data_IF_428606924647
#
_entry.id   IF_428606924647
#
_cell.length_a   1.000
_cell.length_b   1.000
_cell.length_c   1.000
_cell.angle_alpha   90.00
_cell.angle_beta   90.00
_cell.angle_gamma   90.00
#
_symmetry.space_group_name_H-M   'P 1'
#
loop_
_entity.id
_entity.type
_entity.pdbx_description
1 polymer ?
#
# COMPACT_ATOMS: atom_id res chain seq x y z
N UNK A 1 8.11 -17.04 10.48
CA UNK A 1 8.22 -17.61 9.09
C UNK A 1 6.58 -18.44 8.75
N UNK A 2 6.01 -19.30 9.66
CA UNK A 2 4.90 -20.44 9.41
C UNK A 2 3.97 -19.44 8.39
N UNK A 3 3.17 -18.62 9.19
CA UNK A 3 2.41 -17.66 8.91
C UNK A 3 2.11 -17.45 7.70
N UNK A 4 3.86 -16.72 6.86
CA UNK A 4 3.83 -16.33 5.83
C UNK A 4 3.25 -17.59 4.09
N UNK A 5 4.00 -18.68 5.15
CA UNK A 5 3.71 -19.54 3.92
C UNK A 5 2.15 -19.91 3.74
N UNK A 6 1.14 -19.72 4.35
CA UNK A 6 0.06 -19.90 4.27
C UNK A 6 -0.76 -18.78 3.70
N UNK A 7 0.05 -17.78 3.76
CA UNK A 7 -0.85 -16.04 3.04
C UNK A 7 -0.59 -16.56 1.62
N UNK A 8 -1.75 -17.10 1.09
CA UNK A 8 -1.10 -17.47 -0.92
C UNK A 8 -1.97 -16.17 -1.59
N UNK A 9 -2.78 -15.12 -0.99
CA UNK A 9 -3.55 -14.18 -1.49
C UNK A 9 -2.82 -12.31 -0.81
N UNK A 10 -3.35 -11.69 -1.92
CA UNK A 10 -3.46 -10.33 -1.74
C UNK A 10 -4.25 -10.02 -0.24
N UNK A 11 -5.52 -10.27 -0.09
CA UNK A 11 -6.27 -10.20 0.44
C UNK A 11 -5.94 -10.36 1.99
N UNK A 12 -5.50 -11.49 1.93
CA UNK A 12 -4.98 -12.06 3.30
C UNK A 12 -3.70 -11.38 3.58
N UNK A 13 -2.58 -11.11 2.68
CA UNK A 13 -1.88 -9.97 2.65
C UNK A 13 -1.96 -9.05 3.32
N UNK A 14 -3.24 -8.10 2.55
CA UNK A 14 -3.46 -6.85 3.18
C UNK A 14 -4.19 -7.11 4.86
N UNK A 15 -5.02 -8.21 5.45
CA UNK A 15 -5.61 -8.32 6.50
C UNK A 15 -4.80 -8.75 7.56
N UNK A 16 -4.41 -9.68 7.18
CA UNK A 16 -3.67 -11.05 8.42
C UNK A 16 -2.10 -10.63 8.40
N UNK A 17 -1.29 -9.92 7.64
CA UNK A 17 0.28 -10.20 7.73
C UNK A 17 -0.04 -8.76 8.54
N UNK A 18 0.95 -9.34 9.71
CA UNK A 18 1.34 -7.83 10.56
C UNK A 18 2.21 -6.68 9.63
N UNK A 19 1.79 -5.67 9.67
CA UNK A 19 2.66 -4.39 9.17
C UNK A 19 3.23 -3.68 10.20
N UNK A 20 3.48 -3.93 11.41
CA UNK A 20 3.55 -3.37 12.77
C UNK A 20 5.20 -3.69 12.82
N UNK A 21 6.08 -2.54 13.96
CA UNK A 21 7.42 -3.26 13.92
C UNK A 21 8.25 -2.52 12.95
N UNK A 22 7.74 -1.91 11.69
CA UNK A 22 9.04 -1.18 11.32
C UNK A 22 9.52 0.12 12.09
N UNK A 23 10.60 0.14 12.00
CA UNK A 23 11.58 1.65 12.54
C UNK A 23 12.65 1.81 11.69
N UNK A 24 12.61 3.28 11.62
CA UNK A 24 13.06 4.00 10.61
C UNK A 24 13.89 5.20 11.57
N UNK A 25 15.07 5.49 11.52
CA UNK A 25 15.79 6.36 12.53
C UNK A 25 15.33 6.73 13.75
N UNK A 26 15.09 5.73 14.60
CA UNK A 26 14.36 5.44 15.96
C UNK A 26 12.93 5.55 15.70
N UNK A 27 12.13 6.41 15.13
CA UNK A 27 10.72 6.09 14.97
C UNK A 27 9.93 4.88 14.57
N UNK A 28 9.14 4.59 15.22
CA UNK A 28 8.13 3.44 15.30
C UNK A 28 6.96 4.27 14.59
N UNK A 29 7.15 3.09 13.20
CA UNK A 29 6.11 3.92 12.13
C UNK A 29 4.67 2.79 12.37
N UNK A 30 3.92 3.96 12.06
CA UNK A 30 2.25 3.67 11.95
C UNK A 30 2.36 2.84 10.60
N UNK A 31 1.41 1.78 10.12
CA UNK A 31 1.20 1.01 8.95
C UNK A 31 1.14 2.37 8.05
N UNK A 32 1.59 2.17 6.60
CA UNK A 32 1.24 3.76 5.53
C UNK A 32 -0.37 3.42 5.18
N UNK A 33 -1.14 4.40 5.15
CA UNK A 33 -2.06 5.17 4.65
C UNK A 33 -2.44 6.36 4.05
N UNK A 34 -3.97 6.22 3.53
CA UNK A 34 -4.34 7.37 2.90
C UNK A 34 -3.73 9.11 3.49
N UNK A 35 -3.32 9.26 4.67
CA UNK A 35 -3.33 10.15 5.09
C UNK A 35 -1.89 10.93 5.26
N UNK A 36 -0.89 9.88 5.01
CA UNK A 36 0.50 9.61 4.76
C UNK A 36 1.05 10.27 3.85
N UNK A 37 0.29 9.46 2.74
CA UNK A 37 0.59 9.87 1.03
C UNK A 37 0.27 10.97 1.10
N UNK A 38 -0.88 12.05 1.53
CA UNK A 38 -0.95 12.88 0.77
C UNK A 38 -0.37 13.69 1.89
N UNK A 39 -0.37 13.97 2.87
CA UNK A 39 1.30 14.70 3.64
C UNK A 39 2.34 14.35 2.80
N UNK A 40 2.96 13.91 2.68
CA UNK A 40 4.31 13.32 2.02
C UNK A 40 4.05 14.28 0.34
N UNK A 41 3.04 14.13 -0.18
CA UNK A 41 2.64 14.51 -1.35
C UNK A 41 2.57 16.49 -1.21
N UNK A 42 1.78 16.55 0.15
CA UNK A 42 2.30 18.20 0.37
C UNK A 42 2.99 18.64 0.50
N UNK A 43 4.45 17.80 1.31
CA UNK A 43 5.63 18.34 1.64
C UNK A 43 6.88 17.75 0.58
N UNK A 44 6.11 17.72 -0.89
CA UNK A 44 6.95 17.15 -2.10
C UNK A 44 7.96 15.92 -2.02
N UNK A 45 7.72 15.88 -0.63
CA UNK A 45 8.67 14.37 -0.77
C UNK A 45 8.36 13.10 -1.74
N UNK A 46 9.71 12.88 -2.38
CA UNK A 46 9.41 11.76 -3.91
C UNK A 46 9.25 10.12 -3.12
N UNK A 47 9.40 9.78 -2.24
CA UNK A 47 9.92 8.73 -1.75
C UNK A 47 8.54 7.75 -1.93
N UNK A 48 6.99 8.10 -1.93
CA UNK A 48 5.93 7.20 -2.11
C UNK A 48 6.13 7.05 -3.67
N UNK A 49 6.92 7.98 -4.76
CA UNK A 49 6.35 7.77 -5.80
C UNK A 49 7.83 8.03 -7.06
N UNK A 50 8.85 8.10 -6.61
CA UNK A 50 10.31 7.93 -7.67
C UNK A 50 11.25 8.00 -6.10
N UNK A 51 11.07 6.77 -5.26
CA UNK A 51 12.29 6.33 -3.89
C UNK A 51 13.72 6.28 -4.36
N UNK A 52 13.76 6.48 -5.66
CA UNK A 52 15.68 6.34 -6.33
C UNK A 52 16.23 8.02 -6.28
N UNK A 53 14.99 9.04 -6.53
CA UNK A 53 14.99 10.85 -6.24
C UNK A 53 15.28 10.90 -4.99
N UNK A 54 15.30 10.77 -3.84
CA UNK A 54 14.76 10.79 -2.36
C UNK A 54 15.79 10.94 -1.84
N UNK A 55 16.02 12.10 -1.24
CA UNK A 55 17.23 12.32 -0.37
C UNK A 55 17.48 12.40 1.00
N UNK A 56 18.42 12.72 2.21
CA UNK A 56 18.82 12.10 3.54
C UNK A 56 17.26 12.76 4.13
N UNK A 57 17.16 13.89 3.63
CA UNK A 57 15.69 15.37 4.08
C UNK A 57 14.45 14.62 4.04
N UNK A 58 14.34 14.15 2.59
CA UNK A 58 13.16 13.20 2.31
C UNK A 58 12.69 11.95 3.21
N UNK A 59 14.10 11.06 3.34
CA UNK A 59 13.87 9.85 3.91
C UNK A 59 13.35 9.78 5.43
N UNK A 60 14.49 11.25 6.14
CA UNK A 60 13.95 11.66 7.29
C UNK A 60 12.47 12.08 7.61
N UNK A 61 12.26 12.90 6.51
CA UNK A 61 10.91 13.31 6.93
C UNK A 61 9.72 12.38 6.62
N UNK A 62 9.92 11.89 5.91
CA UNK A 62 9.00 10.41 5.67
C UNK A 62 8.76 9.30 6.45
N UNK A 63 10.29 9.37 7.55
CA UNK A 63 9.91 8.57 8.49
C UNK A 63 9.10 9.01 9.94
N UNK A 64 8.79 10.67 9.90
CA UNK A 64 8.36 11.77 10.93
C UNK A 64 6.79 11.59 10.42
N UNK A 65 6.23 11.91 8.86
CA UNK A 65 5.46 11.67 8.39
C UNK A 65 4.65 10.84 9.08
N UNK A 66 5.22 9.27 8.72
CA UNK A 66 4.71 8.34 8.85
C UNK A 66 4.91 7.63 9.86
N UNK A 67 5.33 8.23 11.40
CA UNK A 67 4.92 7.62 13.00
C UNK A 67 3.70 8.18 13.59
N UNK A 68 2.92 9.53 12.51
CA UNK A 68 1.57 9.93 13.15
C UNK A 68 0.76 8.67 13.15
N UNK A 69 -0.57 8.71 14.18
CA UNK A 69 -1.62 7.97 13.66
C UNK A 69 -2.83 8.65 13.74
N UNK A 70 -3.08 9.81 13.40
CA UNK A 70 -3.59 10.66 13.71
C UNK A 70 -3.92 12.31 12.79
N UNK A 71 -4.74 12.56 12.66
CA UNK A 71 -4.34 13.93 12.20
C UNK A 71 -3.52 15.29 13.02
N UNK A 72 -4.31 15.17 14.20
CA UNK A 72 -3.47 15.81 15.69
C UNK A 72 -2.20 15.73 15.24
N UNK A 73 -1.73 14.45 15.13
CA UNK A 73 -0.19 14.18 15.39
C UNK A 73 0.43 14.80 14.28
N UNK A 74 -0.20 14.56 13.00
CA UNK A 74 0.36 14.91 11.94
C UNK A 74 0.22 16.48 11.30
N UNK A 75 -0.79 17.19 12.45
CA UNK A 75 -1.01 18.76 12.61
C UNK A 75 0.08 19.57 13.13
N UNK A 76 0.91 18.90 14.13
CA UNK A 76 1.32 19.11 15.19
C UNK A 76 2.92 18.94 14.57
N UNK A 77 3.27 18.94 13.38
CA UNK A 77 4.85 18.11 12.88
C UNK A 77 5.34 19.93 12.32
N UNK A 78 6.10 20.17 12.82
CA UNK A 78 6.90 21.60 12.03
C UNK A 78 7.77 20.28 10.83
N UNK A 79 7.30 20.82 9.63
CA UNK A 79 7.85 19.85 8.76
C UNK A 79 9.09 20.48 8.26
N UNK A 80 9.42 21.50 8.51
CA UNK A 80 9.98 22.73 8.04
C UNK A 80 11.54 22.95 9.13
N UNK A 81 11.55 22.43 10.18
CA UNK A 81 12.21 22.08 11.39
C UNK A 81 12.75 20.88 11.64
N UNK A 82 13.60 20.29 11.46
CA UNK A 82 14.17 18.83 11.75
C UNK A 82 14.53 18.80 13.41
N UNK A 83 13.83 17.99 13.76
CA UNK A 83 14.02 18.21 15.34
C UNK A 83 15.75 17.05 15.91
N UNK A 84 16.11 17.54 17.34
CA UNK A 84 17.52 16.74 17.64
C UNK A 84 17.72 15.43 16.67
N UNK A 85 16.30 14.58 17.24
CA UNK A 85 16.39 12.91 16.16
C UNK A 85 16.60 12.34 14.89
N UNK A 86 16.27 13.67 13.99
CA UNK A 86 16.43 13.92 12.54
C UNK A 86 17.43 14.66 12.35
N UNK A 87 18.14 15.32 13.03
CA UNK A 87 19.95 15.90 12.96
C UNK A 87 20.67 15.07 13.11
N UNK A 88 20.42 14.24 13.94
CA UNK A 88 21.54 12.75 14.47
C UNK A 88 21.00 11.81 13.48
N UNK A 89 19.99 11.49 12.73
CA UNK A 89 19.74 10.82 11.65
C UNK A 89 20.50 11.09 10.58
N UNK A 90 20.22 12.74 10.03
CA UNK A 90 21.39 13.13 9.09
C UNK A 90 22.73 12.95 8.87
N UNK A 91 22.70 13.21 10.38
CA UNK A 91 24.39 13.87 10.51
C UNK A 91 25.01 11.98 10.29
N UNK A 92 24.46 11.10 11.14
CA UNK A 92 24.79 9.24 11.09
C UNK A 92 24.95 8.96 9.27
N UNK A 93 23.76 9.28 8.84
CA UNK A 93 23.71 8.57 7.29
C UNK A 93 24.75 9.29 6.31
N UNK A 94 24.88 10.91 6.57
CA UNK A 94 25.70 11.16 5.71
C UNK A 94 27.13 10.89 5.85
N UNK A 95 27.91 10.11 6.99
CA UNK A 95 28.83 9.30 6.78
C UNK A 95 29.13 8.20 6.65
N UNK A 96 27.92 7.61 6.00
CA UNK A 96 27.74 5.95 5.69
C UNK A 96 26.84 5.77 4.80
N UNK A 97 27.34 5.77 3.57
CA UNK A 97 26.44 5.43 2.28
C UNK A 97 25.78 4.09 2.53
N UNK A 98 26.29 3.28 3.03
CA UNK A 98 25.16 2.11 3.77
C UNK A 98 24.71 2.15 4.78
N UNK A 99 24.01 2.90 5.24
CA UNK A 99 22.95 3.80 6.06
C UNK A 99 22.08 3.74 5.39
N UNK A 100 22.06 5.13 4.28
CA UNK A 100 21.22 5.50 3.52
C UNK A 100 20.84 4.20 2.66
N UNK A 101 21.42 3.56 1.89
CA UNK A 101 21.17 2.29 1.27
C UNK A 101 20.00 0.89 2.28
N UNK A 102 20.48 1.26 3.75
CA UNK A 102 19.59 0.49 4.53
C UNK A 102 18.06 1.01 4.25
N UNK A 103 18.16 2.52 4.94
CA UNK A 103 16.58 3.51 5.35
C UNK A 103 16.38 2.87 4.12
N UNK A 104 16.49 2.87 2.95
CA UNK A 104 15.96 2.96 1.44
C UNK A 104 15.79 1.44 1.61
N UNK A 105 16.39 0.79 1.45
CA UNK A 105 15.49 -0.73 2.00
C UNK A 105 14.22 -1.08 2.48
N UNK A 106 14.14 -0.21 4.02
CA UNK A 106 13.81 -0.49 5.32
C UNK A 106 12.66 0.54 4.86
N UNK A 107 12.46 1.26 3.96
CA UNK A 107 11.47 2.21 3.44
C UNK A 107 10.65 1.65 2.57
N UNK A 108 11.05 0.44 1.46
CA UNK A 108 10.58 -0.24 0.76
C UNK A 108 10.00 -1.19 1.04
N UNK A 109 10.37 -2.29 1.97
CA UNK A 109 9.91 -3.31 2.89
C UNK A 109 8.02 -2.50 3.34
N UNK A 110 8.97 -1.40 4.46
CA UNK A 110 7.68 -0.89 4.80
C UNK A 110 6.61 -0.46 3.97
N UNK A 111 6.44 -0.21 2.70
CA UNK A 111 5.70 -0.02 1.89
C UNK A 111 5.27 -1.11 1.41
N UNK A 112 5.87 -2.14 0.72
CA UNK A 112 5.49 -3.64 0.56
C UNK A 112 4.55 -4.03 1.12
N UNK A 113 5.18 -3.93 2.57
CA UNK A 113 4.21 -4.70 3.67
C UNK A 113 2.62 -4.02 3.72
N UNK A 114 2.48 -2.20 3.70
CA UNK A 114 1.48 -1.72 3.60
C UNK A 114 0.75 -1.85 2.73
N UNK A 115 1.22 -1.66 1.42
CA UNK A 115 0.69 -1.45 0.48
C UNK A 115 0.76 -2.42 -0.75
N UNK A 116 -0.80 -3.35 -0.12
CA UNK A 116 -1.02 -4.46 -1.13
C UNK A 116 -1.89 -4.13 -1.82
N UNK A 117 -2.08 -3.99 -2.85
CA UNK A 117 -3.05 -3.60 -4.24
C UNK A 117 -3.90 -4.47 -4.55
N UNK A 118 -5.07 -4.85 -4.56
CA UNK A 118 -5.96 -5.57 -5.63
C UNK A 118 -5.55 -5.69 -7.00
N UNK A 119 -5.66 -6.46 -7.40
CA UNK A 119 -5.80 -6.34 -9.24
C UNK A 119 -7.20 -6.76 -9.52
N UNK A 120 -7.29 -5.39 -10.53
CA UNK A 120 -8.07 -5.14 -11.21
C UNK A 120 -7.93 -6.03 -12.63
N UNK A 121 -9.16 -6.75 -12.69
CA UNK A 121 -9.52 -7.87 -13.91
C UNK A 121 -10.18 -7.41 -14.74
N UNK A 122 -11.25 -6.64 -14.85
CA UNK A 122 -12.25 -5.77 -15.74
C UNK A 122 -12.73 -4.34 -15.31
N UNK A 123 -12.41 -3.39 -15.91
CA UNK A 123 -13.23 -1.87 -15.90
C UNK A 123 -14.48 -2.08 -16.00
N UNK A 124 -15.43 -0.90 -15.23
CA UNK A 124 -16.46 -0.94 -15.17
C UNK A 124 -16.95 -0.62 -17.06
N UNK A 125 -17.72 -0.85 -17.81
CA UNK A 125 -17.93 -0.64 -19.16
C UNK A 125 -18.54 0.78 -19.24
N UNK A 126 -18.62 1.47 -18.10
CA UNK A 126 -19.63 2.75 -18.42
C UNK A 126 -19.21 3.33 -16.65
N UNK A 127 -18.11 4.03 -16.86
CA UNK A 127 -17.51 4.93 -15.77
C UNK A 127 -17.53 6.50 -16.13
N UNK A 128 -18.30 7.12 -15.00
CA UNK A 128 -18.32 8.63 -15.18
C UNK A 128 -17.06 9.10 -14.76
N UNK A 129 -16.49 10.22 -15.12
CA UNK A 129 -15.33 10.86 -14.84
C UNK A 129 -15.26 11.28 -13.32
N UNK A 130 -14.67 10.66 -12.74
CA UNK A 130 -14.79 11.36 -11.30
C UNK A 130 -13.65 12.73 -11.04
N UNK A 131 -14.16 13.89 -10.70
CA UNK A 131 -13.82 14.85 -10.20
C UNK A 131 -13.13 14.97 -9.01
N UNK A 132 -13.35 13.93 -8.20
CA UNK A 132 -13.04 14.06 -6.80
C UNK A 132 -11.56 13.46 -6.63
N UNK A 133 -10.88 14.23 -5.60
CA UNK A 133 -9.31 13.67 -5.75
C UNK A 133 -9.18 12.22 -5.13
N UNK A 134 -8.24 11.25 -5.37
CA UNK A 134 -8.70 9.91 -5.49
C UNK A 134 -8.58 9.40 -3.94
N UNK A 135 -8.18 9.66 -3.27
CA UNK A 135 -7.60 9.41 -2.04
C UNK A 135 -9.04 9.97 -1.11
N UNK A 136 -9.80 11.33 -1.36
CA UNK A 136 -10.76 12.02 -0.66
C UNK A 136 -11.76 10.87 -0.99
N UNK A 137 -12.29 10.19 -2.32
CA UNK A 137 -13.19 9.70 -2.93
C UNK A 137 -13.30 8.16 -2.08
N UNK A 138 -12.45 7.97 -2.09
CA UNK A 138 -11.68 6.31 -1.55
C UNK A 138 -12.07 6.50 -0.39
N UNK A 139 -11.56 7.53 0.88
CA UNK A 139 -12.40 7.31 2.16
C UNK A 139 -13.30 7.58 2.14
N UNK A 140 -14.01 8.70 2.10
CA UNK A 140 -15.54 8.83 1.93
C UNK A 140 -16.42 8.17 1.80
N UNK A 141 -16.23 6.86 0.39
CA UNK A 141 -16.90 6.03 0.43
C UNK A 141 -16.90 4.87 1.23
N UNK A 142 -15.35 4.33 1.66
CA UNK A 142 -15.15 3.39 2.90
C UNK A 142 -15.98 4.01 4.22
N UNK A 143 -15.69 5.10 4.33
CA UNK A 143 -16.14 5.83 5.68
C UNK A 143 -17.69 5.60 5.58
N UNK A 144 -18.16 6.02 4.43
CA UNK A 144 -19.51 5.99 4.48
C UNK A 144 -20.49 4.42 4.64
N UNK A 145 -19.86 3.40 3.85
CA UNK A 145 -20.40 2.33 3.66
C UNK A 145 -20.39 1.34 4.75
N UNK A 146 -18.75 1.69 5.49
CA UNK A 146 -19.00 0.78 7.10
C UNK A 146 -19.64 1.54 8.82
N UNK A 147 -20.20 2.92 7.97
CA UNK A 147 -20.82 3.79 9.20
C UNK A 147 -19.68 4.48 9.83
N UNK A 148 -18.58 4.62 9.64
CA UNK A 148 -17.14 5.03 10.29
C UNK A 148 -17.37 6.78 10.38
N UNK A 149 -16.23 7.19 11.12
CA UNK A 149 -15.71 8.73 10.73
C UNK A 149 -14.55 8.64 9.91
N UNK A 150 -14.74 9.12 8.88
CA UNK A 150 -13.58 9.62 7.77
C UNK A 150 -12.35 9.24 8.23
N UNK A 151 -11.87 9.76 9.42
CA UNK A 151 -10.60 10.11 10.19
C UNK A 151 -10.55 8.25 9.98
N UNK A 152 -10.75 7.85 10.37
CA UNK A 152 -10.70 5.76 10.49
C UNK A 152 -10.29 5.43 9.57
N UNK A 153 -10.87 5.89 8.25
CA UNK A 153 -10.63 5.30 6.63
C UNK A 153 -9.13 6.03 6.14
N UNK A 154 -9.05 6.98 6.90
CA UNK A 154 -8.21 7.92 6.43
C UNK A 154 -6.46 7.07 7.28
N UNK A 155 -6.96 7.01 8.36
CA UNK A 155 -5.56 5.76 8.99
C UNK A 155 -5.82 4.75 8.93
N UNK A 156 -6.75 3.88 7.95
CA UNK A 156 -6.68 2.33 7.45
C UNK A 156 -5.38 2.45 6.86
N UNK A 157 -4.45 0.95 6.93
CA UNK A 157 -3.46 0.51 6.48
C UNK A 157 -4.13 0.76 4.50
N UNK A 158 -3.13 1.05 4.16
CA UNK A 158 -3.29 1.48 2.69
C UNK A 158 -3.93 0.04 2.05
N UNK A 159 -3.45 -0.96 1.81
CA UNK A 159 -3.70 -2.68 1.55
C UNK A 159 -5.41 -2.29 1.24
N UNK A 160 -5.78 -2.13 2.95
CA UNK A 160 -7.29 -2.38 3.40
C UNK A 160 -8.08 -1.23 2.59
N UNK A 161 -7.63 0.00 2.51
CA UNK A 161 -8.28 0.81 2.54
C UNK A 161 -8.34 0.39 0.73
N UNK A 162 -7.67 0.11 -0.08
CA UNK A 162 -7.85 -0.29 -1.13
C UNK A 162 -8.70 -1.43 -1.49
N UNK A 163 -8.59 -2.78 -0.88
CA UNK A 163 -9.52 -4.09 -0.63
C UNK A 163 -10.70 -3.78 -0.90
N UNK A 164 -11.08 -2.71 0.45
CA UNK A 164 -12.69 -2.02 0.63
C UNK A 164 -12.94 -0.87 -0.50
N UNK A 165 -12.44 -0.08 -0.69
CA UNK A 165 -12.69 0.41 -2.11
C UNK A 165 -13.42 -0.34 -3.28
N UNK A 166 -12.14 -1.26 -3.31
CA UNK A 166 -12.27 -2.64 -4.83
C UNK A 166 -13.57 -3.01 -4.42
N UNK A 167 -13.77 -3.76 -3.21
CA UNK A 167 -15.41 -4.66 -2.98
C UNK A 167 -16.17 -3.59 -3.18
N UNK A 168 -16.44 -2.10 -2.75
CA UNK A 168 -17.11 -1.44 -2.73
C UNK A 168 -17.43 -1.09 -4.19
N UNK A 169 -16.50 -0.99 -5.05
CA UNK A 169 -16.45 -0.73 -6.54
C UNK A 169 -17.03 -1.34 -7.61
N UNK A 170 -16.84 -3.12 -7.15
CA UNK A 170 -17.35 -4.52 -7.49
C UNK A 170 -18.78 -4.56 -7.24
N UNK A 171 -19.35 -3.99 -6.24
CA UNK A 171 -20.78 -3.92 -5.87
C UNK A 171 -21.92 -2.50 -6.41
N UNK A 172 -21.17 -1.62 -6.34
CA UNK A 172 -21.54 -0.31 -6.78
C UNK A 172 -21.50 -0.10 -8.84
N UNK A 173 -20.17 -0.74 -9.31
CA UNK A 173 -20.24 -0.19 -10.38
C UNK A 173 -19.69 -1.54 -11.27
N UNK A 174 -19.68 -2.52 -10.88
CA UNK A 174 -19.63 -4.05 -11.83
C UNK A 174 -17.86 -4.12 -11.89
N UNK A 175 -17.30 -3.32 -11.20
CA UNK A 175 -15.84 -3.48 -11.87
C UNK A 175 -15.41 -5.76 -11.00
N UNK A 176 -14.51 -6.24 -11.38
CA UNK A 176 -13.80 -7.17 -11.69
C UNK A 176 -12.53 -7.37 -11.25
N UNK A 177 -12.37 -7.75 -10.01
CA UNK A 177 -11.08 -8.39 -9.42
C UNK A 177 -10.72 -9.21 -9.24
N UNK A 178 -9.06 -9.76 -9.86
CA UNK A 178 -8.55 -11.34 -9.64
C UNK A 178 -8.86 -11.62 -7.74
N UNK A 179 -9.34 -12.84 -8.37
CA UNK A 179 -9.93 -13.30 -6.88
C UNK A 179 -8.37 -14.33 -6.47
N UNK A 180 -8.19 -14.52 -4.96
CA UNK A 180 -7.84 -15.61 -4.51
C UNK A 180 -7.29 -16.86 -5.33
N UNK A 181 -8.55 -17.84 -5.77
CA UNK A 181 -8.41 -19.09 -7.07
C UNK A 181 -7.63 -18.12 -7.87
N UNK A 182 -7.46 -17.53 -8.60
CA UNK A 182 -7.14 -16.82 -9.75
C UNK A 182 -5.56 -16.50 -9.33
N UNK A 183 -5.44 -15.51 -8.07
CA UNK A 183 -4.07 -15.57 -7.82
C UNK A 183 -3.27 -17.21 -7.41
N UNK A 184 -3.91 -17.81 -7.19
CA UNK A 184 -3.13 -19.52 -7.02
C UNK A 184 -3.00 -19.60 -7.85
N UNK A 185 -3.68 -19.79 -9.13
CA UNK A 185 -3.36 -20.39 -10.19
C UNK A 185 -2.42 -19.72 -11.05
N UNK A 186 -2.71 -18.02 -10.62
CA UNK A 186 -1.01 -17.42 -11.18
C UNK A 186 0.07 -17.81 -10.74
N UNK A 187 0.33 -18.15 -9.53
CA UNK A 187 1.25 -18.37 -8.79
C UNK A 187 1.96 -19.84 -9.24
N UNK A 188 0.99 -20.39 -9.44
CA UNK A 188 1.08 -22.06 -10.04
C UNK A 188 1.98 -22.05 -11.65
N UNK A 189 1.15 -21.03 -11.97
CA UNK A 189 2.01 -21.10 -13.69
C UNK A 189 3.24 -20.40 -13.71
N UNK A 190 3.55 -18.95 -12.63
CA UNK A 190 4.89 -18.58 -12.94
C UNK A 190 5.70 -19.69 -12.53
N UNK A 191 5.27 -20.20 -11.31
CA UNK A 191 6.35 -21.39 -10.75
C UNK A 191 6.80 -22.67 -11.74
N UNK A 192 6.26 -22.42 -12.87
CA UNK A 192 5.85 -23.51 -13.87
C UNK A 192 7.05 -22.73 -15.08
N UNK A 193 6.97 -21.57 -14.67
CA UNK A 193 8.23 -20.95 -15.65
C UNK A 193 6.99 -19.96 -17.12
N UNK A 194 6.18 -20.34 -16.92
CA UNK A 194 5.23 -19.34 -17.54
C UNK A 194 5.21 -17.64 -17.18
N UNK A 195 5.80 -17.21 -17.87
CA UNK A 195 5.81 -15.79 -17.43
C UNK A 195 4.72 -14.77 -17.93
N UNK A 196 4.14 -13.82 -17.71
CA UNK A 196 3.11 -12.96 -18.88
C UNK A 196 1.40 -13.36 -18.13
N UNK A 197 1.47 -13.99 -17.10
CA UNK A 197 0.26 -13.83 -16.44
C UNK A 197 -0.47 -12.92 -15.86
N UNK A 198 0.79 -11.66 -15.63
CA UNK A 198 0.25 -10.38 -14.80
C UNK A 198 -0.04 -9.36 -15.40
N UNK A 199 -0.25 -9.50 -16.97
CA UNK A 199 -0.82 -8.49 -17.38
C UNK A 199 -2.24 -8.63 -18.66
N UNK A 200 -3.39 -8.90 -18.15
CA UNK A 200 -4.18 -8.77 -19.53
C UNK A 200 -5.04 -10.24 -19.05
N UNK A 201 -5.05 -10.80 -18.26
CA UNK A 201 -5.84 -12.22 -18.45
C UNK A 201 -4.88 -13.49 -18.53
N UNK A 202 -5.32 -14.69 -18.85
CA UNK A 202 -4.86 -15.61 -18.71
C UNK A 202 -4.16 -15.36 -20.43
N UNK A 203 -3.10 -16.13 -21.04
CA UNK A 203 -2.85 -16.28 -22.15
C UNK A 203 -3.51 -16.48 -23.13
N UNK A 204 -3.78 -16.19 -23.80
CA UNK A 204 -4.86 -16.71 -25.13
C UNK A 204 -4.67 -18.03 -25.49
N UNK A 205 -5.59 -19.15 -25.48
CA UNK A 205 -5.62 -20.38 -25.62
C UNK A 205 -5.26 -21.15 -23.89
N UNK A 206 -5.38 -20.44 -22.88
CA UNK A 206 -5.38 -20.90 -21.94
C UNK A 206 -6.69 -21.56 -21.50
N UNK A 207 -7.14 -22.58 -21.87
CA UNK A 207 -8.67 -23.31 -21.60
C UNK A 207 -8.76 -23.10 -19.79
N UNK A 208 -9.44 -22.33 -19.40
CA UNK A 208 -10.23 -22.84 -18.31
C UNK A 208 -10.41 -24.41 -17.98
N UNK A 209 -10.07 -25.36 -17.28
CA UNK A 209 -10.27 -26.22 -17.15
C UNK A 209 -11.62 -26.47 -15.99
N UNK A 210 -12.64 -26.07 -15.72
CA UNK A 210 -13.88 -26.17 -15.10
C UNK A 210 -14.11 -27.38 -14.25
N UNK A 211 -13.40 -27.79 -13.30
CA UNK A 211 -13.78 -28.83 -12.70
C UNK A 211 -15.09 -29.10 -12.50
N UNK A 212 -15.57 -29.72 -13.01
CA UNK A 212 -17.18 -30.28 -12.52
C UNK A 212 -17.07 -30.61 -11.02
N UNK A 213 -17.26 -30.18 -10.39
CA UNK A 213 -17.65 -30.91 -8.91
C UNK A 213 -18.83 -32.19 -9.44
N UNK A 214 -17.93 -32.83 -9.05
CA UNK A 214 -19.05 -34.23 -9.04
C UNK A 214 -20.02 -34.58 -7.65
N UNK A 215 -21.25 -34.42 -7.88
CA UNK A 215 -22.20 -34.66 -6.51
C UNK A 215 -21.94 -36.08 -5.82
#
# INVERSE_FOLDING_TARGET
MALQSLVAGRLAAAFLLPCDGHRIFGRDLKPFCAAHSVALRAIDNPLPWTPSAATLPDLVGAAKVCACGSFEELWSIDWRRPDRRDIAAIRRMALSPRSVHRARLAWANYREDSVVVPELKERAKEGKPCTTPFHLGMVTAVARAFGKDPEWAWFLRYGQLLHYAAALNEGEYGCRWVTEAEEEQIASLEARGITGTRRGGLPEGAKVVRRKRRG
#
